data_IF_448729074317
#
_entry.id   IF_448729074317
#
_cell.length_a   1.000
_cell.length_b   1.000
_cell.length_c   1.000
_cell.angle_alpha   90.00
_cell.angle_beta   90.00
_cell.angle_gamma   90.00
#
_symmetry.space_group_name_H-M   'P 1'
#
loop_
_entity.id
_entity.type
_entity.pdbx_description
1 polymer ?
#
# COMPACT_ATOMS: atom_id res chain seq x y z
N UNK A 1 14.98 -35.58 21.06
CA UNK A 1 15.05 -36.97 20.94
C UNK A 1 15.03 -37.56 21.59
N UNK A 2 16.27 -37.76 22.40
CA UNK A 2 16.87 -38.48 23.40
C UNK A 2 16.25 -38.21 24.66
N UNK A 3 15.88 -36.41 24.87
CA UNK A 3 15.52 -36.18 26.27
C UNK A 3 14.01 -36.75 25.95
N UNK A 4 13.23 -36.54 25.06
CA UNK A 4 11.69 -36.34 24.84
C UNK A 4 11.21 -37.52 23.88
N UNK A 5 12.33 -38.24 23.22
CA UNK A 5 11.64 -39.88 22.63
C UNK A 5 10.63 -40.65 23.47
N UNK A 6 9.51 -40.79 23.08
CA UNK A 6 8.67 -42.02 23.14
C UNK A 6 7.59 -41.25 24.23
N UNK A 7 7.92 -40.19 24.90
CA UNK A 7 7.50 -39.84 26.01
C UNK A 7 5.65 -39.08 25.71
N UNK A 8 5.59 -38.64 24.44
CA UNK A 8 4.54 -38.39 24.22
C UNK A 8 2.89 -39.07 24.14
N UNK A 9 3.24 -40.32 24.26
CA UNK A 9 2.57 -41.29 24.35
C UNK A 9 1.28 -41.26 25.09
N UNK A 10 1.59 -40.68 26.31
CA UNK A 10 0.91 -40.24 27.61
C UNK A 10 -0.55 -39.81 27.61
N UNK A 11 -0.44 -38.20 26.42
CA UNK A 11 -1.00 -37.20 26.42
C UNK A 11 -2.27 -37.20 25.55
N UNK A 12 -3.37 -37.36 25.44
CA UNK A 12 -4.08 -37.75 24.41
C UNK A 12 -5.07 -35.74 24.51
N UNK A 13 -5.71 -35.56 23.22
CA UNK A 13 -4.97 -35.80 21.86
C UNK A 13 -3.74 -35.60 21.94
N UNK A 14 -2.90 -36.66 21.37
CA UNK A 14 -1.37 -36.38 20.83
C UNK A 14 -1.46 -35.63 20.15
N UNK A 15 -0.23 -34.69 20.38
CA UNK A 15 0.72 -33.29 20.09
C UNK A 15 0.91 -33.54 19.04
N UNK A 16 0.69 -32.88 17.56
CA UNK A 16 0.92 -32.49 16.44
C UNK A 16 2.84 -32.37 16.35
N UNK A 17 2.75 -31.38 17.24
CA UNK A 17 4.42 -31.02 18.07
C UNK A 17 5.33 -32.26 19.21
N UNK A 18 5.46 -32.72 18.60
CA UNK A 18 6.15 -34.37 19.34
C UNK A 18 7.91 -34.59 18.90
N UNK A 19 8.48 -35.17 19.78
CA UNK A 19 10.01 -35.61 19.12
C UNK A 19 9.52 -37.12 19.26
N UNK A 20 8.70 -37.84 18.48
CA UNK A 20 8.82 -39.24 18.07
C UNK A 20 9.93 -39.05 17.20
N UNK A 21 9.80 -38.54 15.79
CA UNK A 21 9.97 -38.90 14.44
C UNK A 21 11.10 -38.08 14.39
N UNK A 22 12.09 -38.25 13.52
CA UNK A 22 13.38 -37.05 13.18
C UNK A 22 12.56 -35.79 13.02
N UNK A 23 12.21 -36.18 11.29
CA UNK A 23 11.11 -34.85 10.94
C UNK A 23 10.21 -34.09 11.83
N UNK A 24 9.51 -35.33 12.66
CA UNK A 24 8.49 -34.32 13.40
C UNK A 24 9.49 -33.24 14.44
N UNK A 25 10.58 -34.43 14.84
CA UNK A 25 11.70 -33.27 15.54
C UNK A 25 12.09 -31.94 15.47
N UNK A 26 12.45 -32.04 13.90
CA UNK A 26 13.15 -31.14 13.42
C UNK A 26 12.11 -30.10 12.80
N UNK A 27 10.80 -30.21 12.88
CA UNK A 27 9.78 -29.49 12.78
C UNK A 27 9.75 -28.82 13.92
N UNK A 28 9.31 -29.59 14.86
CA UNK A 28 9.14 -28.79 16.26
C UNK A 28 10.07 -28.04 16.74
N UNK A 29 11.59 -27.79 16.31
CA UNK A 29 12.58 -27.51 16.49
C UNK A 29 12.96 -26.13 15.87
N UNK A 30 12.67 -26.38 14.73
CA UNK A 30 12.17 -24.75 13.75
C UNK A 30 11.05 -24.40 14.55
N UNK A 31 9.94 -25.00 14.71
CA UNK A 31 8.77 -24.04 14.98
C UNK A 31 9.38 -23.09 16.22
N UNK A 32 9.61 -23.60 17.26
CA UNK A 32 10.61 -22.73 18.32
C UNK A 32 11.02 -22.32 18.13
N UNK A 33 12.40 -22.65 17.50
CA UNK A 33 13.21 -21.17 16.72
C UNK A 33 12.74 -20.06 16.18
N UNK A 34 11.35 -20.33 15.46
CA UNK A 34 10.71 -19.43 14.73
C UNK A 34 9.44 -18.45 15.81
N UNK A 35 9.74 -18.59 17.41
CA UNK A 35 8.95 -18.07 18.62
C UNK A 35 7.45 -18.57 18.28
N UNK A 36 7.64 -19.58 17.64
CA UNK A 36 5.59 -19.85 17.55
C UNK A 36 5.37 -21.07 18.26
N UNK A 37 4.14 -20.91 19.34
CA UNK A 37 3.79 -21.83 20.32
C UNK A 37 4.77 -23.11 21.16
N UNK A 38 6.27 -22.20 21.27
CA UNK A 38 7.13 -22.97 22.39
C UNK A 38 6.65 -23.13 23.64
N UNK A 39 5.80 -22.63 24.31
CA UNK A 39 5.43 -22.63 25.59
C UNK A 39 4.32 -23.55 25.33
N UNK A 40 3.52 -24.02 24.28
CA UNK A 40 2.31 -25.18 24.29
C UNK A 40 3.30 -26.11 24.27
N UNK A 41 4.64 -26.54 23.54
CA UNK A 41 5.80 -27.55 23.10
C UNK A 41 5.95 -27.76 24.19
N UNK A 42 6.71 -27.06 25.13
CA UNK A 42 7.27 -27.00 26.74
C UNK A 42 6.20 -27.26 27.46
N UNK A 43 5.06 -27.03 28.12
CA UNK A 43 4.07 -27.29 28.48
C UNK A 43 3.78 -29.04 28.28
N UNK A 44 3.19 -28.93 27.29
CA UNK A 44 3.32 -30.85 26.84
C UNK A 44 4.53 -31.45 27.41
N UNK A 45 5.74 -31.28 26.95
CA UNK A 45 6.91 -32.30 27.26
C UNK A 45 6.92 -32.42 28.97
N UNK A 46 6.67 -31.35 29.88
CA UNK A 46 6.65 -31.27 30.96
C UNK A 46 5.55 -32.36 31.31
N UNK A 47 4.00 -32.39 30.73
CA UNK A 47 3.07 -32.93 31.04
C UNK A 47 3.51 -34.27 30.91
N UNK A 48 3.85 -34.79 29.78
CA UNK A 48 4.60 -36.09 29.09
C UNK A 48 5.83 -36.81 29.92
N UNK A 49 6.50 -35.77 30.72
CA UNK A 49 7.43 -36.64 31.72
C UNK A 49 7.15 -36.60 32.72
N UNK A 50 5.91 -36.74 33.09
CA UNK A 50 4.77 -37.01 34.72
C UNK A 50 4.67 -36.02 35.12
N UNK A 51 4.12 -35.02 34.63
CA UNK A 51 4.09 -33.43 35.44
C UNK A 51 4.94 -32.54 36.36
N UNK A 52 4.17 -31.16 36.54
CA UNK A 52 5.25 -30.42 37.16
C UNK A 52 5.90 -30.83 38.83
N UNK A 53 5.03 -32.25 38.99
CA UNK A 53 5.74 -32.49 40.45
C UNK A 53 6.77 -33.07 40.08
N UNK A 54 7.66 -33.73 39.00
CA UNK A 54 9.08 -34.45 38.79
C UNK A 54 10.00 -33.29 38.38
N UNK A 55 11.12 -33.00 39.22
CA UNK A 55 12.22 -32.47 39.21
C UNK A 55 12.78 -32.29 38.04
N UNK A 56 12.79 -33.43 37.73
CA UNK A 56 13.63 -33.74 35.97
C UNK A 56 12.77 -32.99 35.18
N UNK A 57 11.11 -33.22 34.95
CA UNK A 57 10.42 -32.83 33.98
C UNK A 57 10.00 -31.49 34.52
N UNK A 58 10.32 -30.51 35.02
CA UNK A 58 10.38 -28.90 35.42
C UNK A 58 12.01 -28.84 34.60
N UNK A 59 12.95 -29.35 35.16
CA UNK A 59 13.80 -29.44 34.95
C UNK A 59 14.30 -29.34 32.94
N UNK A 60 13.67 -29.52 31.90
CA UNK A 60 13.31 -30.13 30.82
C UNK A 60 12.73 -28.31 30.22
N UNK A 61 12.08 -27.62 31.32
CA UNK A 61 11.63 -26.32 31.00
C UNK A 61 12.82 -25.67 30.47
N UNK A 62 14.24 -25.58 30.91
CA UNK A 62 15.36 -24.88 30.67
C UNK A 62 16.20 -25.09 29.39
N UNK A 63 15.77 -26.78 28.81
CA UNK A 63 15.88 -26.67 27.22
C UNK A 63 15.41 -26.41 26.52
N UNK A 64 13.99 -25.94 26.74
CA UNK A 64 12.67 -24.66 25.44
C UNK A 64 13.43 -23.58 25.77
N UNK A 65 13.74 -23.02 27.39
CA UNK A 65 14.27 -21.71 27.30
C UNK A 65 15.69 -21.26 26.09
N UNK A 66 16.91 -22.33 26.48
CA UNK A 66 17.65 -21.73 26.22
C UNK A 66 17.73 -21.96 24.18
N UNK A 67 16.69 -22.86 24.00
CA UNK A 67 16.78 -23.08 22.32
C UNK A 67 16.27 -21.97 22.16
N UNK A 68 14.95 -21.68 22.60
CA UNK A 68 14.01 -20.11 21.97
C UNK A 68 15.38 -19.15 22.55
N UNK A 69 15.77 -19.21 22.81
CA UNK A 69 16.77 -17.65 23.37
C UNK A 69 17.74 -17.54 21.90
N UNK A 70 18.73 -18.70 21.95
CA UNK A 70 19.45 -18.96 21.07
C UNK A 70 19.21 -19.05 19.64
N UNK A 71 18.08 -19.60 19.48
CA UNK A 71 17.68 -20.02 18.29
C UNK A 71 17.30 -18.31 17.60
N UNK A 72 16.35 -17.63 18.25
CA UNK A 72 15.89 -16.38 17.77
C UNK A 72 17.14 -15.41 17.51
N UNK A 73 18.31 -15.54 18.56
CA UNK A 73 19.94 -14.74 18.33
C UNK A 73 20.02 -15.22 17.05
N UNK A 74 20.39 -16.70 16.51
CA UNK A 74 20.75 -17.03 15.67
C UNK A 74 20.43 -16.49 14.20
N UNK A 75 18.90 -16.28 14.43
CA UNK A 75 17.59 -15.81 12.99
C UNK A 75 18.01 -14.20 12.90
N UNK A 76 17.63 -13.66 14.23
CA UNK A 76 17.98 -12.52 14.20
C UNK A 76 19.28 -12.40 13.42
N UNK A 77 20.20 -12.80 13.99
CA UNK A 77 22.01 -12.21 13.16
C UNK A 77 21.48 -13.07 11.39
N UNK A 78 20.99 -14.03 11.06
CA UNK A 78 21.00 -14.04 9.39
C UNK A 78 20.16 -13.31 8.58
N UNK A 79 18.88 -12.96 9.76
CA UNK A 79 18.10 -12.00 8.91
C UNK A 79 18.52 -10.53 8.84
N UNK A 80 19.65 -10.24 10.07
CA UNK A 80 20.56 -8.98 9.89
C UNK A 80 21.33 -8.51 8.32
N UNK A 81 22.23 -10.46 8.62
CA UNK A 81 23.25 -10.17 7.77
C UNK A 81 22.78 -10.05 6.27
N UNK A 82 21.15 -11.10 5.96
CA UNK A 82 20.89 -10.86 4.76
C UNK A 82 20.04 -9.81 4.23
N UNK A 83 19.62 -9.34 5.61
CA UNK A 83 19.46 -7.30 4.82
C UNK A 83 20.21 -6.51 4.49
N UNK A 84 20.93 -6.23 5.35
CA UNK A 84 22.37 -5.65 4.98
C UNK A 84 23.00 -5.52 4.09
N UNK A 85 23.04 -7.39 3.26
CA UNK A 85 23.61 -7.72 2.09
C UNK A 85 22.71 -6.92 1.12
N UNK A 86 21.34 -7.33 1.36
CA UNK A 86 20.21 -6.92 -0.11
C UNK A 86 20.46 -5.21 0.31
N UNK A 87 20.63 -4.58 1.10
CA UNK A 87 20.59 -3.10 1.05
C UNK A 87 21.90 -2.89 0.67
N UNK A 88 23.49 -3.16 0.64
CA UNK A 88 23.82 -2.89 -0.07
C UNK A 88 24.65 -3.24 -0.96
N UNK A 89 23.87 -4.16 -1.98
CA UNK A 89 23.67 -4.35 -3.33
C UNK A 89 22.80 -2.76 -3.80
N UNK A 90 21.56 -3.12 -3.26
CA UNK A 90 20.78 -1.88 -3.83
C UNK A 90 21.26 -0.44 -4.07
N UNK A 91 22.27 -0.34 -2.90
CA UNK A 91 22.69 1.14 -2.69
C UNK A 91 24.03 0.95 -4.05
N UNK A 92 25.04 -0.13 -4.16
CA UNK A 92 26.07 -0.11 -5.16
C UNK A 92 25.39 0.37 -6.83
N UNK A 93 24.09 -0.49 -6.82
CA UNK A 93 23.25 -0.69 -8.41
C UNK A 93 22.77 1.14 -8.58
N UNK A 94 22.63 1.21 -7.33
CA UNK A 94 21.87 2.93 -7.47
C UNK A 94 23.77 3.84 -7.85
N UNK A 95 24.26 3.66 -6.86
CA UNK A 95 25.76 4.70 -7.17
C UNK A 95 26.17 4.24 -8.72
N UNK A 96 26.12 3.16 -9.55
CA UNK A 96 26.53 2.48 -10.98
C UNK A 96 25.88 3.29 -11.86
N UNK A 97 24.48 3.43 -11.35
CA UNK A 97 23.77 4.13 -12.38
C UNK A 97 23.54 5.37 -12.56
N UNK A 98 23.57 6.18 -11.38
CA UNK A 98 24.41 7.76 -10.88
C UNK A 98 25.63 7.39 -11.85
N UNK A 99 26.68 7.08 -11.91
CA UNK A 99 27.83 7.03 -12.52
C UNK A 99 27.99 7.26 -13.60
N UNK A 100 27.41 5.90 -14.18
CA UNK A 100 27.43 5.95 -15.59
C UNK A 100 26.49 6.84 -16.17
N UNK A 101 25.36 7.83 -15.90
CA UNK A 101 24.98 8.94 -16.52
C UNK A 101 25.53 10.19 -16.26
N UNK A 102 26.24 10.28 -15.06
CA UNK A 102 27.24 11.40 -15.09
C UNK A 102 28.44 11.49 -16.15
N UNK A 103 29.24 9.85 -16.63
CA UNK A 103 30.03 9.89 -17.38
C UNK A 103 29.56 10.12 -18.93
N UNK A 104 28.21 9.50 -19.27
CA UNK A 104 27.63 9.87 -20.37
C UNK A 104 27.32 11.60 -20.63
N UNK A 105 27.00 12.10 -19.48
CA UNK A 105 26.85 13.65 -19.72
C UNK A 105 28.23 13.90 -19.74
N UNK A 106 29.44 13.77 -18.83
CA UNK A 106 30.89 14.91 -19.37
C UNK A 106 31.71 13.95 -20.68
N UNK A 107 31.15 13.17 -21.10
CA UNK A 107 31.07 12.55 -22.88
C UNK A 107 30.43 13.77 -23.56
N UNK A 108 29.33 13.73 -23.57
CA UNK A 108 28.69 14.62 -24.26
C UNK A 108 29.41 16.70 -24.10
N UNK A 109 29.67 16.59 -23.09
CA UNK A 109 30.19 18.21 -22.82
C UNK A 109 31.37 18.33 -23.69
N UNK A 110 32.19 17.30 -23.86
CA UNK A 110 34.01 16.99 -24.37
C UNK A 110 33.99 17.19 -25.50
N UNK A 111 32.77 16.78 -26.18
CA UNK A 111 32.50 16.54 -27.88
C UNK A 111 32.82 18.18 -28.09
N UNK A 112 31.76 18.86 -27.90
CA UNK A 112 31.45 20.22 -28.21
C UNK A 112 32.80 21.20 -28.28
N UNK A 113 33.92 20.66 -27.83
CA UNK A 113 34.99 21.83 -27.64
C UNK A 113 36.23 21.11 -28.86
N UNK A 114 36.03 21.62 -30.07
CA UNK A 114 37.85 21.97 -30.82
C UNK A 114 38.21 23.47 -31.28
N UNK A 115 39.15 23.55 -30.65
CA UNK A 115 39.63 24.89 -30.99
C UNK A 115 40.06 25.28 -32.43
N UNK A 116 39.84 26.44 -32.69
CA UNK A 116 40.70 27.41 -34.25
C UNK A 116 40.67 28.78 -34.38
N UNK A 117 41.91 29.48 -33.91
CA UNK A 117 42.20 31.08 -34.08
C UNK A 117 41.90 31.78 -35.69
N UNK A 118 41.71 33.15 -35.04
CA UNK A 118 41.84 34.40 -35.69
C UNK A 118 41.54 34.43 -37.72
N UNK A 119 40.90 35.34 -38.33
CA UNK A 119 41.04 36.24 -38.95
C UNK A 119 39.94 37.22 -39.83
N UNK A 120 39.79 38.01 -38.95
CA UNK A 120 38.89 39.19 -39.81
C UNK A 120 39.07 39.72 -41.16
N UNK A 121 37.98 40.23 -42.44
CA UNK A 121 36.75 40.46 -42.58
C UNK A 121 36.23 39.88 -44.15
N UNK A 122 35.20 39.64 -44.54
CA UNK A 122 34.32 40.45 -45.48
C UNK A 122 33.55 39.32 -46.31
N UNK A 123 31.97 40.14 -46.50
CA UNK A 123 30.61 39.59 -47.32
C UNK A 123 30.09 38.12 -46.71
N UNK A 124 29.44 38.08 -46.02
CA UNK A 124 27.75 37.65 -46.23
C UNK A 124 27.37 36.30 -46.86
N UNK A 125 26.84 35.46 -45.83
CA UNK A 125 26.13 34.63 -45.57
C UNK A 125 25.41 34.67 -44.68
N UNK A 126 23.76 33.91 -44.63
CA UNK A 126 23.01 34.17 -43.87
C UNK A 126 23.10 33.39 -42.52
N UNK A 127 22.96 33.94 -41.24
CA UNK A 127 23.32 33.31 -39.89
C UNK A 127 21.36 32.71 -39.84
N UNK A 128 21.90 31.43 -39.61
CA UNK A 128 21.03 30.11 -39.06
C UNK A 128 20.91 30.94 -37.46
N UNK A 129 19.72 31.45 -37.16
CA UNK A 129 19.45 31.78 -35.78
C UNK A 129 19.28 30.19 -34.42
N UNK A 130 20.30 30.85 -33.74
CA UNK A 130 20.82 30.11 -32.31
C UNK A 130 19.08 30.04 -31.84
N UNK A 131 18.63 28.53 -31.71
CA UNK A 131 17.51 28.26 -30.69
C UNK A 131 18.45 28.74 -29.57
N UNK A 132 18.51 29.68 -28.71
CA UNK A 132 18.28 29.80 -27.72
C UNK A 132 16.55 29.87 -26.94
N UNK A 133 16.95 28.57 -26.37
CA UNK A 133 15.27 28.58 -25.80
C UNK A 133 14.77 29.64 -24.86
N UNK A 134 14.15 30.20 -25.98
CA UNK A 134 12.74 31.55 -24.81
C UNK A 134 12.43 30.90 -23.73
N UNK A 135 12.63 31.49 -22.85
CA UNK A 135 11.39 31.03 -21.58
C UNK A 135 10.36 31.42 -22.37
N UNK A 136 9.15 30.16 -22.43
CA UNK A 136 8.16 30.41 -22.90
C UNK A 136 7.04 31.06 -21.84
N UNK A 137 6.84 31.86 -21.44
CA UNK A 137 5.77 32.38 -20.80
C UNK A 137 4.69 31.32 -20.44
N UNK A 138 4.21 30.37 -19.58
CA UNK A 138 3.71 29.17 -19.32
C UNK A 138 1.86 30.21 -19.82
N UNK A 139 1.81 29.30 -21.05
CA UNK A 139 0.63 30.08 -21.68
C UNK A 139 -0.54 28.95 -20.68
N UNK A 140 -1.73 29.85 -20.10
CA UNK A 140 -2.86 29.50 -19.49
C UNK A 140 -3.24 27.66 -19.44
N UNK A 141 -2.59 26.72 -19.12
CA UNK A 141 -2.54 25.08 -19.21
C UNK A 141 -4.18 25.68 -18.93
N UNK A 142 -4.73 25.98 -17.94
CA UNK A 142 -6.35 26.29 -17.13
C UNK A 142 -7.16 26.49 -18.50
N UNK A 143 -6.71 27.43 -19.71
CA UNK A 143 -7.61 27.41 -20.81
C UNK A 143 -7.37 26.35 -21.67
N UNK A 144 -6.17 25.66 -21.55
CA UNK A 144 -6.10 24.28 -22.63
C UNK A 144 -6.99 23.63 -22.19
N UNK A 145 -7.31 23.24 -20.71
CA UNK A 145 -7.91 22.05 -20.08
C UNK A 145 -9.82 22.50 -20.14
N UNK A 146 -10.17 23.78 -21.03
CA UNK A 146 -11.38 23.65 -21.33
C UNK A 146 -11.79 23.37 -22.76
N UNK A 147 -10.64 23.12 -23.64
CA UNK A 147 -10.91 23.24 -24.89
C UNK A 147 -11.29 21.53 -25.50
N UNK A 148 -11.22 20.29 -23.95
CA UNK A 148 -11.30 19.33 -24.72
C UNK A 148 -12.80 18.77 -25.00
N UNK A 149 -13.06 18.05 -25.47
CA UNK A 149 -14.59 17.92 -26.09
C UNK A 149 -14.23 16.52 -24.86
N UNK A 150 -14.77 16.72 -23.72
CA UNK A 150 -15.33 15.65 -22.45
C UNK A 150 -17.20 15.52 -22.68
N UNK A 151 -17.34 14.36 -23.64
CA UNK A 151 -18.16 13.52 -23.71
C UNK A 151 -19.02 14.60 -24.85
N UNK A 152 -19.44 14.05 -25.96
CA UNK A 152 -20.43 14.30 -27.09
C UNK A 152 -21.76 14.50 -26.69
N UNK A 153 -22.16 14.72 -25.38
CA UNK A 153 -23.80 15.36 -24.58
C UNK A 153 -23.80 16.56 -23.76
N UNK A 154 -22.32 17.02 -23.98
CA UNK A 154 -22.31 18.06 -23.06
C UNK A 154 -21.33 19.34 -23.73
N UNK A 155 -22.30 20.18 -24.60
CA UNK A 155 -21.24 21.13 -24.54
C UNK A 155 -20.18 21.98 -23.56
N UNK A 156 -19.20 22.51 -24.36
CA UNK A 156 -18.18 23.11 -23.03
C UNK A 156 -18.82 24.68 -22.71
N UNK A 157 -19.93 24.87 -23.17
CA UNK A 157 -20.39 25.98 -22.93
C UNK A 157 -21.79 25.58 -21.77
N UNK A 158 -22.03 24.89 -21.47
CA UNK A 158 -23.52 24.48 -20.14
C UNK A 158 -22.74 24.93 -18.90
N UNK A 159 -23.46 25.81 -17.87
CA UNK A 159 -23.49 26.59 -16.68
C UNK A 159 -23.34 25.48 -15.60
N UNK A 160 -23.91 24.02 -16.11
CA UNK A 160 -23.46 23.17 -15.06
C UNK A 160 -22.13 22.41 -15.13
N UNK A 161 -21.57 22.80 -16.55
CA UNK A 161 -19.90 21.99 -16.03
C UNK A 161 -19.31 23.57 -15.27
N UNK A 162 -19.41 24.55 -15.52
CA UNK A 162 -18.36 25.37 -14.61
C UNK A 162 -18.79 25.40 -13.24
N UNK A 163 -20.38 25.38 -12.62
CA UNK A 163 -20.66 25.13 -11.33
C UNK A 163 -20.07 23.94 -10.90
N UNK A 164 -20.17 22.81 -11.72
CA UNK A 164 -19.39 21.57 -11.54
C UNK A 164 -18.10 21.82 -11.36
N UNK A 165 -17.50 22.21 -12.06
CA UNK A 165 -16.11 22.73 -11.99
C UNK A 165 -15.56 23.42 -10.66
N UNK A 166 -16.18 24.86 -10.56
CA UNK A 166 -16.04 25.30 -9.60
C UNK A 166 -16.28 24.24 -8.05
N UNK A 167 -17.33 23.74 -7.94
CA UNK A 167 -17.35 23.32 -6.73
C UNK A 167 -16.89 21.90 -6.52
N UNK A 168 -16.08 20.89 -7.80
CA UNK A 168 -15.70 19.61 -7.59
C UNK A 168 -13.92 19.98 -7.00
N UNK A 169 -13.37 21.73 -7.32
CA UNK A 169 -11.99 22.21 -7.28
C UNK A 169 -12.20 23.16 -6.22
N UNK A 170 -13.13 22.87 -5.05
CA UNK A 170 -13.24 23.39 -4.02
C UNK A 170 -12.63 22.83 -2.86
N UNK A 171 -11.20 23.62 -2.29
CA UNK A 171 -10.97 22.50 -0.82
C UNK A 171 -12.15 22.47 0.05
N UNK A 172 -13.26 23.01 -0.21
CA UNK A 172 -13.96 22.69 0.99
C UNK A 172 -14.69 21.20 0.94
N UNK A 173 -15.03 21.27 -0.44
CA UNK A 173 -15.53 20.30 -0.94
C UNK A 173 -14.78 18.59 -0.62
N UNK A 174 -13.90 18.80 -1.01
CA UNK A 174 -12.78 18.06 -0.63
C UNK A 174 -12.88 17.64 0.84
N UNK A 175 -12.73 18.80 1.73
CA UNK A 175 -12.18 18.84 2.78
C UNK A 175 -13.98 18.10 4.13
N UNK A 176 -14.77 18.34 2.93
CA UNK A 176 -16.03 17.33 3.51
C UNK A 176 -16.57 16.61 3.17
N UNK A 177 -15.89 15.98 2.08
CA UNK A 177 -16.31 14.55 1.95
C UNK A 177 -15.67 13.44 2.68
N UNK A 178 -14.35 13.96 2.92
CA UNK A 178 -13.22 13.36 3.81
C UNK A 178 -13.87 13.59 4.75
N UNK A 179 -14.56 14.26 6.00
CA UNK A 179 -15.13 13.96 6.97
C UNK A 179 -16.64 13.38 6.87
N UNK A 180 -17.25 13.26 5.99
CA UNK A 180 -18.12 12.42 5.74
C UNK A 180 -17.77 10.61 6.14
N UNK A 181 -17.14 10.67 4.96
CA UNK A 181 -16.29 8.85 5.03
C UNK A 181 -15.27 9.01 6.73
N UNK A 182 -15.01 9.59 7.22
CA UNK A 182 -14.64 9.30 8.41
C UNK A 182 -16.18 8.87 9.84
N UNK A 183 -16.97 10.30 9.57
CA UNK A 183 -18.53 9.54 10.00
C UNK A 183 -18.88 8.71 10.09
N UNK A 184 -19.31 8.89 8.60
CA UNK A 184 -19.70 6.86 8.05
C UNK A 184 -18.85 5.82 8.44
N UNK A 185 -17.71 5.86 8.55
CA UNK A 185 -16.62 4.68 9.11
C UNK A 185 -17.12 4.39 10.55
N UNK A 186 -17.48 5.97 11.05
CA UNK A 186 -17.69 5.91 12.73
C UNK A 186 -19.09 4.88 12.95
N UNK A 187 -19.78 5.48 12.28
CA UNK A 187 -21.28 5.10 12.64
C UNK A 187 -21.53 3.54 11.81
N UNK A 188 -20.27 2.73 10.94
CA UNK A 188 -20.57 1.73 10.98
C UNK A 188 -19.94 0.91 12.31
N UNK A 189 -19.36 1.65 12.85
CA UNK A 189 -18.72 1.04 14.32
C UNK A 189 -19.81 1.45 15.46
N UNK A 190 -20.90 2.01 15.06
CA UNK A 190 -21.47 1.70 16.13
C UNK A 190 -23.06 0.94 15.79
N UNK A 191 -23.08 0.13 14.72
CA UNK A 191 -24.20 -0.58 14.66
C UNK A 191 -23.84 -1.87 15.36
N UNK A 192 -24.68 -2.15 16.42
CA UNK A 192 -25.45 -2.88 17.34
C UNK A 192 -25.46 -4.68 16.33
N UNK A 193 -24.20 -5.21 16.41
CA UNK A 193 -24.26 -6.49 16.43
C UNK A 193 -25.49 -7.55 16.59
N UNK A 194 -25.96 -7.45 18.01
CA UNK A 194 -26.55 -8.47 18.88
C UNK A 194 -27.72 -8.03 18.55
N UNK A 195 -28.46 -6.80 18.36
CA UNK A 195 -29.50 -6.43 18.56
C UNK A 195 -30.25 -5.73 16.84
N UNK A 196 -30.69 -6.62 15.80
CA UNK A 196 -31.06 -5.43 14.81
C UNK A 196 -32.01 -4.54 14.77
N UNK A 197 -33.11 -4.86 16.05
CA UNK A 197 -34.41 -4.23 16.39
C UNK A 197 -34.00 -2.93 17.01
N UNK A 198 -32.92 -2.98 17.39
CA UNK A 198 -32.32 -1.90 18.23
C UNK A 198 -32.66 -0.42 17.80
N UNK A 199 -33.20 0.84 18.14
CA UNK A 199 -33.28 2.13 17.94
C UNK A 199 -31.99 2.96 17.39
N UNK A 200 -31.10 2.53 17.85
CA UNK A 200 -29.66 2.81 17.46
C UNK A 200 -29.71 2.27 15.41
N UNK A 201 -30.25 1.04 15.11
CA UNK A 201 -29.59 0.97 14.25
C UNK A 201 -30.52 1.23 12.98
N UNK A 202 -32.12 1.62 13.61
CA UNK A 202 -33.23 2.22 12.58
C UNK A 202 -32.56 3.31 12.54
N UNK A 203 -31.70 4.11 13.50
CA UNK A 203 -31.57 5.59 12.87
C UNK A 203 -29.96 5.97 11.90
N UNK A 204 -28.98 4.57 12.24
CA UNK A 204 -27.98 4.38 11.65
C UNK A 204 -28.27 3.91 10.14
N UNK A 205 -29.15 3.21 10.17
CA UNK A 205 -30.09 3.03 8.25
C UNK A 205 -30.28 4.12 7.86
N UNK A 206 -30.97 5.04 8.33
CA UNK A 206 -31.54 6.78 7.48
C UNK A 206 -30.15 7.28 7.07
N UNK A 207 -29.18 7.16 8.19
CA UNK A 207 -28.13 7.82 7.98
C UNK A 207 -27.24 7.03 6.84
N UNK A 208 -27.02 5.85 6.74
CA UNK A 208 -26.16 5.10 5.64
C UNK A 208 -26.77 5.65 3.97
N UNK A 209 -28.46 5.49 3.99
CA UNK A 209 -28.98 5.97 2.77
C UNK A 209 -28.09 7.48 2.00
N UNK A 210 -28.05 8.37 3.69
CA UNK A 210 -27.85 9.96 3.35
C UNK A 210 -26.52 9.91 3.02
N UNK A 211 -25.78 9.35 3.29
CA UNK A 211 -24.82 9.09 2.48
C UNK A 211 -23.93 8.13 1.52
N UNK A 212 -24.85 7.55 1.56
CA UNK A 212 -25.26 6.80 0.12
C UNK A 212 -25.65 8.22 -0.84
N UNK A 213 -26.68 8.98 -0.83
CA UNK A 213 -26.93 10.21 -1.76
C UNK A 213 -25.82 11.02 -2.22
N UNK A 214 -25.27 11.27 -0.97
CA UNK A 214 -24.36 12.56 -0.87
C UNK A 214 -23.07 12.39 -2.18
N UNK A 215 -22.46 10.85 -1.63
CA UNK A 215 -20.92 10.13 -1.99
C UNK A 215 -21.63 9.73 -3.92
N UNK A 216 -22.97 9.29 -4.11
CA UNK A 216 -23.74 9.24 -5.49
C UNK A 216 -23.19 11.00 -6.10
N UNK A 217 -24.14 12.03 -5.63
CA UNK A 217 -23.70 13.08 -6.29
C UNK A 217 -22.41 13.36 -6.50
N UNK A 218 -21.50 13.61 -5.31
CA UNK A 218 -20.03 13.51 -5.52
C UNK A 218 -19.73 12.91 -7.07
N UNK A 219 -19.80 11.48 -6.88
CA UNK A 219 -19.27 11.16 -7.98
C UNK A 219 -19.95 11.46 -9.28
N UNK A 220 -21.18 11.68 -9.09
CA UNK A 220 -21.40 12.30 -10.29
C UNK A 220 -21.25 13.61 -10.95
N UNK A 221 -21.17 14.40 -9.84
CA UNK A 221 -19.93 15.40 -9.90
C UNK A 221 -19.04 15.91 -10.72
N UNK A 222 -17.98 14.71 -10.32
CA UNK A 222 -16.67 14.40 -10.92
C UNK A 222 -16.75 13.89 -12.18
N UNK A 223 -18.29 13.26 -12.37
CA UNK A 223 -17.66 12.46 -13.69
C UNK A 223 -18.21 13.49 -14.79
N UNK A 224 -19.29 14.50 -14.20
CA UNK A 224 -19.63 16.03 -15.41
C UNK A 224 -18.68 16.37 -15.69
N UNK A 225 -17.62 16.37 -14.69
CA UNK A 225 -16.81 17.76 -14.62
C UNK A 225 -15.12 17.23 -15.80
N UNK A 226 -14.74 15.47 -15.42
CA UNK A 226 -13.37 15.05 -15.72
C UNK A 226 -14.01 14.35 -16.63
N UNK A 227 -15.43 13.73 -17.12
CA UNK A 227 -15.55 12.70 -17.95
C UNK A 227 -15.30 11.68 -18.13
N UNK A 228 -16.27 10.64 -18.13
CA UNK A 228 -16.46 9.23 -17.99
C UNK A 228 -15.01 8.25 -18.15
N UNK A 229 -14.66 8.04 -19.56
CA UNK A 229 -13.02 7.40 -19.70
C UNK A 229 -12.59 7.50 -21.06
N UNK A 230 -12.97 8.48 -21.68
CA UNK A 230 -12.61 9.27 -23.44
C UNK A 230 -11.66 9.40 -23.80
N UNK A 231 -10.62 9.87 -22.81
CA UNK A 231 -9.43 11.28 -22.90
C UNK A 231 -8.60 11.26 -21.97
N UNK A 232 -7.07 11.38 -22.29
CA UNK A 232 -6.08 11.80 -21.14
C UNK A 232 -6.90 12.93 -20.18
N UNK A 233 -7.11 12.75 -19.01
CA UNK A 233 -7.70 13.15 -17.90
C UNK A 233 -8.90 12.57 -17.31
N UNK A 234 -9.48 11.62 -17.95
CA UNK A 234 -10.73 10.96 -17.62
C UNK A 234 -10.90 10.84 -15.96
N UNK A 235 -11.98 10.92 -15.36
CA UNK A 235 -11.99 10.25 -13.89
C UNK A 235 -12.15 8.39 -14.11
N UNK A 236 -11.77 8.29 -14.44
CA UNK A 236 -11.57 6.00 -14.53
C UNK A 236 -10.41 6.07 -14.44
N UNK A 237 -9.17 7.15 -14.87
CA UNK A 237 -7.70 6.84 -15.29
C UNK A 237 -7.05 7.28 -14.06
N UNK A 238 -7.63 8.12 -12.69
CA UNK A 238 -7.36 8.54 -11.51
C UNK A 238 -7.43 7.61 -10.25
N UNK A 239 -6.76 6.35 -10.09
CA UNK A 239 -6.65 5.33 -9.05
C UNK A 239 -7.87 5.82 -7.91
N UNK A 240 -7.29 6.88 -7.50
CA UNK A 240 -8.11 7.45 -6.08
C UNK A 240 -10.20 7.82 -6.42
N UNK A 241 -10.35 8.61 -7.70
CA UNK A 241 -11.61 8.44 -8.36
C UNK A 241 -12.13 6.83 -8.79
N UNK A 242 -11.18 6.27 -9.05
CA UNK A 242 -12.19 4.77 -9.44
C UNK A 242 -11.67 3.83 -7.72
N UNK A 243 -11.73 4.41 -6.77
CA UNK A 243 -11.54 4.08 -5.48
C UNK A 243 -13.09 4.12 -5.15
N UNK A 244 -13.46 5.95 -4.90
CA UNK A 244 -14.74 6.07 -4.77
C UNK A 244 -15.76 5.97 -5.37
N UNK A 245 -15.47 5.65 -6.67
CA UNK A 245 -16.06 4.90 -7.67
C UNK A 245 -17.00 3.68 -6.69
N UNK A 246 -15.91 3.13 -6.69
CA UNK A 246 -16.12 1.12 -6.24
C UNK A 246 -17.12 1.63 -4.62
N UNK A 247 -16.65 2.48 -3.76
CA UNK A 247 -17.00 2.55 -2.45
C UNK A 247 -19.35 2.99 -2.94
N UNK A 248 -18.68 3.59 -3.71
CA UNK A 248 -20.54 3.77 -3.83
C UNK A 248 -21.05 3.43 -5.07
N UNK A 249 -20.27 2.25 -5.58
CA UNK A 249 -21.15 0.88 -6.05
C UNK A 249 -21.41 0.06 -5.12
N UNK A 250 -20.53 -0.46 -4.17
CA UNK A 250 -20.84 -1.57 -3.05
C UNK A 250 -22.23 -0.99 -2.13
N UNK A 251 -22.06 0.63 -1.89
CA UNK A 251 -22.89 1.13 -1.31
C UNK A 251 -23.92 1.30 -1.73
N UNK A 252 -24.44 1.38 -3.08
CA UNK A 252 -26.05 1.06 -4.26
C UNK A 252 -25.98 -0.12 -4.25
N UNK A 253 -25.03 -1.04 -4.42
CA UNK A 253 -25.81 -2.81 -3.94
C UNK A 253 -26.11 -3.16 -2.97
N UNK A 254 -25.41 -2.86 -1.63
CA UNK A 254 -25.76 -2.89 -0.29
C UNK A 254 -27.43 -2.25 0.01
N UNK A 255 -27.80 -1.20 -0.76
CA UNK A 255 -29.23 -0.94 -0.43
C UNK A 255 -30.29 -1.58 -1.00
N UNK A 256 -29.57 -1.67 -1.94
CA UNK A 256 -30.82 -2.40 -3.42
C UNK A 256 -30.92 -3.69 -2.42
N UNK A 257 -30.13 -4.68 -1.83
CA UNK A 257 -30.02 -5.81 -1.54
C UNK A 257 -30.86 -5.99 -0.44
N UNK A 258 -30.48 -4.97 0.54
CA UNK A 258 -31.16 -4.97 1.68
C UNK A 258 -33.05 -4.71 2.01
N UNK A 259 -33.20 -4.18 0.40
CA UNK A 259 -34.83 -4.10 0.13
C UNK A 259 -35.45 -5.62 0.09
#
# INVERSE_FOLDING_TARGET
MSLFGAVWYNIVPKPRTNFDDFFNSMLTVFQIMMGDGWNNVMYDAIKANGGAEKPLAVLSSLYFIVVTIVGNYILINIFLAIALDNISLAENDNKETVGKETLNLEEHENFNQKPNQSTNPLSIEIPEESHGDEVIPKPDLEKLLMEVNTLFICFPNNPLRKIAYKVVNAQSFTNLTLFLIVISSGMLSLEDATNPDAKINKILKNFDIAFTIYFTFEVLLKIINFGFCFHNGAYCREIWNCFDLFIVLTSIISVVLRK
#
